data_IF_482451977971
#
_entry.id   IF_482451977971
#
_cell.length_a   1.000
_cell.length_b   1.000
_cell.length_c   1.000
_cell.angle_alpha   90.00
_cell.angle_beta   90.00
_cell.angle_gamma   90.00
#
_symmetry.space_group_name_H-M   'P 1'
#
loop_
_entity.id
_entity.type
_entity.pdbx_description
1 polymer ?
#
# COMPACT_ATOMS: atom_id res chain seq x y z
N UNK A 1 20.67 12.28 -28.54
CA UNK A 1 19.15 11.73 -27.60
C UNK A 1 18.80 10.84 -28.11
N UNK A 2 19.40 9.49 -28.03
CA UNK A 2 19.02 8.31 -28.39
C UNK A 2 17.64 7.70 -27.87
N UNK A 3 16.81 7.49 -28.60
CA UNK A 3 15.54 6.84 -27.89
C UNK A 3 15.87 5.58 -27.34
N UNK A 4 15.65 5.80 -25.90
CA UNK A 4 15.81 4.06 -25.24
C UNK A 4 14.64 3.67 -26.09
N UNK A 5 14.89 2.56 -26.49
CA UNK A 5 14.10 1.45 -26.92
C UNK A 5 12.89 0.67 -26.00
N UNK A 6 11.69 0.76 -26.48
CA UNK A 6 10.41 0.09 -25.67
C UNK A 6 10.49 -1.48 -25.06
N UNK A 7 11.33 -2.06 -25.92
CA UNK A 7 11.75 -3.45 -26.11
C UNK A 7 12.84 -3.74 -24.83
N UNK A 8 12.55 -2.48 -23.54
CA UNK A 8 13.36 -2.76 -22.20
C UNK A 8 12.97 -3.30 -21.39
N UNK A 9 11.72 -2.44 -21.34
CA UNK A 9 10.83 -2.39 -20.21
C UNK A 9 10.19 -4.10 -19.83
N UNK A 10 11.41 -4.41 -18.99
CA UNK A 10 10.80 -5.97 -18.74
C UNK A 10 9.66 -6.25 -18.80
N UNK A 11 9.39 -7.73 -19.02
CA UNK A 11 8.09 -8.88 -18.90
C UNK A 11 7.52 -8.70 -17.52
N UNK A 12 6.02 -8.55 -17.63
CA UNK A 12 5.43 -7.70 -16.53
C UNK A 12 5.30 -9.02 -15.41
N UNK A 13 6.52 -10.68 -15.83
CA UNK A 13 5.92 -11.52 -15.13
C UNK A 13 6.88 -11.84 -13.94
N UNK A 14 7.46 -10.75 -12.89
CA UNK A 14 8.16 -11.08 -11.82
C UNK A 14 7.93 -9.83 -11.08
N UNK A 15 6.89 -10.12 -10.39
CA UNK A 15 6.22 -9.46 -8.75
C UNK A 15 6.99 -8.39 -8.80
N UNK A 16 7.36 -7.23 -9.27
CA UNK A 16 8.10 -6.00 -8.70
C UNK A 16 7.63 -4.67 -9.25
N UNK A 17 6.94 -4.04 -8.98
CA UNK A 17 6.46 -2.86 -9.90
C UNK A 17 7.35 -1.80 -9.98
N UNK A 18 8.02 -1.60 -10.74
CA UNK A 18 9.07 -0.60 -10.68
C UNK A 18 8.19 0.67 -10.53
N UNK A 19 8.01 1.43 -9.61
CA UNK A 19 7.13 2.69 -9.59
C UNK A 19 8.32 3.71 -8.95
N UNK A 20 8.78 4.59 -9.62
CA UNK A 20 9.73 5.72 -9.38
C UNK A 20 8.94 6.68 -8.11
N UNK A 21 9.46 6.21 -6.78
CA UNK A 21 9.03 7.00 -6.12
C UNK A 21 10.26 6.22 -4.87
N UNK A 22 11.11 7.26 -4.89
CA UNK A 22 12.71 7.50 -3.82
C UNK A 22 12.03 8.39 -3.02
N UNK A 23 10.61 8.35 -2.23
CA UNK A 23 10.69 9.01 -1.09
C UNK A 23 9.64 8.55 0.01
N UNK A 24 10.80 7.44 0.52
CA UNK A 24 10.33 7.13 2.50
C UNK A 24 10.43 5.86 2.03
N UNK A 25 11.79 4.74 2.66
CA UNK A 25 11.90 3.69 2.88
C UNK A 25 10.96 3.05 3.65
N UNK A 26 10.02 2.40 2.92
CA UNK A 26 9.23 1.43 3.47
C UNK A 26 8.54 0.41 2.04
N UNK A 27 9.32 -1.23 2.88
CA UNK A 27 8.71 -2.11 1.70
C UNK A 27 7.58 -2.24 1.62
N UNK A 28 6.38 -1.57 0.66
CA UNK A 28 5.03 -1.66 0.36
C UNK A 28 4.82 -2.51 -0.38
N UNK A 29 4.47 -3.73 0.17
CA UNK A 29 4.21 -4.97 -0.52
C UNK A 29 2.25 -4.87 -0.87
N UNK A 30 1.67 -4.61 -1.80
CA UNK A 30 0.38 -4.37 -1.59
C UNK A 30 -0.21 -5.95 -1.37
N UNK A 31 -1.26 -6.15 -1.38
CA UNK A 31 -2.17 -6.83 -0.68
C UNK A 31 -2.38 -7.86 -2.29
N UNK A 32 -2.97 -9.04 -2.47
CA UNK A 32 -3.23 -9.62 -3.88
C UNK A 32 -4.70 -8.95 -4.05
N UNK A 33 -5.41 -8.97 -3.56
CA UNK A 33 -6.40 -7.61 -3.69
C UNK A 33 -6.29 -6.49 -4.35
N UNK A 34 -5.28 -5.36 -3.78
CA UNK A 34 -5.66 -4.19 -4.84
C UNK A 34 -4.61 -4.32 -5.53
N UNK A 35 -4.21 -5.41 -6.22
CA UNK A 35 -2.82 -5.56 -7.37
C UNK A 35 -3.70 -5.39 -8.15
N UNK A 36 -4.64 -5.79 -8.78
CA UNK A 36 -5.59 -5.75 -9.92
C UNK A 36 -6.03 -4.40 -10.36
N UNK A 37 -6.36 -3.26 -9.13
CA UNK A 37 -5.97 -2.09 -9.14
C UNK A 37 -5.14 -1.18 -9.73
N UNK A 38 -3.92 -2.10 -9.04
CA UNK A 38 -2.77 -1.11 -9.05
C UNK A 38 -2.03 -1.53 -10.87
N UNK A 39 -2.78 -2.85 -11.51
CA UNK A 39 -2.49 -3.04 -12.82
C UNK A 39 -3.20 -1.95 -13.67
N UNK A 40 -4.59 -1.77 -13.22
CA UNK A 40 -5.51 -0.90 -14.24
C UNK A 40 -4.86 0.47 -14.25
N UNK A 41 -4.41 0.95 -13.10
CA UNK A 41 -4.09 2.07 -12.89
C UNK A 41 -2.72 2.48 -13.69
N UNK A 42 -1.98 1.36 -13.80
CA UNK A 42 -0.54 1.52 -14.52
C UNK A 42 -0.63 1.45 -16.40
N UNK A 43 -1.66 0.40 -16.72
CA UNK A 43 -2.16 0.58 -17.93
C UNK A 43 -2.62 1.30 -18.58
N UNK A 44 -3.64 2.43 -17.43
CA UNK A 44 -3.98 3.83 -17.69
C UNK A 44 -2.88 4.94 -18.10
N UNK A 45 -1.62 4.93 -16.99
CA UNK A 45 -0.67 5.62 -16.85
C UNK A 45 0.84 5.11 -18.50
N UNK A 46 0.44 3.90 -19.23
CA UNK A 46 1.23 3.52 -19.86
C UNK A 46 0.22 3.89 -21.34
N UNK A 47 -0.71 4.30 -21.72
CA UNK A 47 -1.56 4.47 -22.66
C UNK A 47 -1.18 5.94 -23.42
N UNK A 48 -0.28 6.93 -22.44
CA UNK A 48 0.05 8.10 -22.68
C UNK A 48 0.59 8.75 -21.83
N UNK A 49 2.19 9.86 -22.26
CA UNK A 49 2.81 10.14 -21.29
C UNK A 49 2.55 11.44 -20.55
N UNK A 50 1.27 11.69 -21.07
CA UNK A 50 0.49 13.01 -20.26
C UNK A 50 -0.45 12.58 -19.41
N UNK A 51 -0.91 11.37 -19.45
CA UNK A 51 -2.02 10.80 -18.25
C UNK A 51 -2.42 11.31 -17.22
N UNK A 52 -1.42 11.12 -16.56
CA UNK A 52 -0.89 11.31 -15.39
C UNK A 52 -1.24 12.91 -14.56
N UNK A 53 -0.98 13.94 -15.60
CA UNK A 53 -0.63 15.07 -15.02
C UNK A 53 -2.51 15.50 -15.88
N UNK A 54 -3.17 15.11 -17.10
CA UNK A 54 -4.38 15.81 -17.25
C UNK A 54 -5.75 15.48 -16.15
N UNK A 55 -5.18 14.20 -15.59
CA UNK A 55 -6.54 13.37 -14.81
C UNK A 55 -7.27 12.69 -15.39
N UNK A 56 -7.09 11.83 -16.71
CA UNK A 56 -7.52 10.90 -17.02
C UNK A 56 -7.28 9.85 -16.43
N UNK A 57 -6.55 9.48 -15.60
CA UNK A 57 -6.52 8.27 -14.75
C UNK A 57 -7.47 8.45 -13.26
N UNK A 58 -8.55 9.12 -12.79
CA UNK A 58 -8.59 9.46 -11.66
C UNK A 58 -9.56 8.58 -11.02
N UNK A 59 -10.65 8.11 -12.32
CA UNK A 59 -11.07 6.79 -12.22
C UNK A 59 -10.27 5.56 -11.45
N UNK A 60 -9.70 5.17 -12.20
CA UNK A 60 -8.84 4.14 -11.32
C UNK A 60 -8.01 4.14 -10.12
N UNK A 61 -7.38 5.41 -10.30
CA UNK A 61 -6.63 5.91 -9.39
C UNK A 61 -8.12 6.09 -8.06
N UNK A 62 -9.14 6.35 -7.96
CA UNK A 62 -10.09 6.08 -7.34
C UNK A 62 -10.59 5.10 -6.54
N UNK A 63 -10.73 3.78 -7.52
CA UNK A 63 -10.82 2.81 -7.45
C UNK A 63 -9.57 2.26 -6.04
N UNK A 64 -8.31 1.83 -6.69
CA UNK A 64 -7.03 1.90 -6.26
C UNK A 64 -7.03 2.34 -4.55
N UNK A 65 -7.64 3.61 -4.27
CA UNK A 65 -8.03 4.33 -3.47
C UNK A 65 -8.38 3.96 -2.22
N UNK A 66 -9.64 3.13 -2.40
CA UNK A 66 -11.09 2.37 -1.97
C UNK A 66 -10.47 1.67 -1.33
N UNK A 67 -9.59 0.62 -2.40
CA UNK A 67 -9.19 -0.77 -1.75
C UNK A 67 -8.41 -0.34 -0.71
N UNK A 68 -7.23 0.48 -1.03
CA UNK A 68 -6.09 0.96 0.32
C UNK A 68 -6.54 1.08 1.44
N UNK A 69 -7.80 2.32 1.80
CA UNK A 69 -8.44 2.49 2.59
C UNK A 69 -8.98 1.65 3.13
N UNK A 70 -9.73 0.15 2.68
CA UNK A 70 -10.29 -0.61 3.29
C UNK A 70 -9.31 -1.63 3.85
N UNK A 71 -8.13 -1.87 3.59
CA UNK A 71 -7.10 -2.39 3.94
C UNK A 71 -6.63 -1.57 5.19
N UNK A 72 -6.36 -0.18 5.10
CA UNK A 72 -5.81 0.74 6.18
C UNK A 72 -7.16 0.10 7.56
N UNK A 73 -8.32 0.50 7.20
CA UNK A 73 -9.23 0.11 8.52
C UNK A 73 -8.94 -1.42 9.01
N UNK A 74 -8.94 -2.27 8.06
CA UNK A 74 -9.03 -3.82 8.46
C UNK A 74 -7.33 -3.77 9.01
N UNK A 75 -6.43 -3.36 8.89
CA UNK A 75 -5.21 -3.26 10.01
C UNK A 75 -5.21 -2.55 10.86
N UNK A 76 -6.00 -1.08 11.00
CA UNK A 76 -6.42 -0.57 12.39
C UNK A 76 -7.29 -1.19 13.33
N UNK A 77 -8.29 -1.90 13.02
CA UNK A 77 -9.29 -2.94 13.63
C UNK A 77 -7.86 -3.80 14.22
N UNK A 78 -7.56 -4.57 13.16
CA UNK A 78 -6.60 -5.80 14.00
C UNK A 78 -5.74 -4.75 15.13
N UNK A 79 -5.07 -4.01 14.91
CA UNK A 79 -3.95 -2.70 15.39
C UNK A 79 -4.98 -2.69 16.69
N UNK A 80 -6.37 -1.86 17.33
CA UNK A 80 -7.17 -1.35 17.88
C UNK A 80 -7.29 -2.88 18.79
N UNK A 81 -7.43 -3.67 18.50
CA UNK A 81 -8.28 -5.21 19.35
C UNK A 81 -6.68 -5.89 19.97
N UNK A 82 -5.22 -5.47 19.61
CA UNK A 82 -4.00 -5.70 19.76
C UNK A 82 -3.62 -4.75 20.92
N UNK A 83 -4.11 -3.39 20.59
CA UNK A 83 -3.31 -2.74 21.60
C UNK A 83 -4.17 -2.58 22.79
N UNK A 84 -5.55 -3.08 22.94
CA UNK A 84 -6.71 -3.13 24.19
C UNK A 84 -5.72 -4.33 25.02
N UNK A 85 -5.50 -5.54 24.24
CA UNK A 85 -4.74 -6.45 25.06
C UNK A 85 -3.61 -6.62 25.68
N UNK A 86 -3.09 -5.85 25.18
CA UNK A 86 -1.72 -5.36 25.64
C UNK A 86 -1.76 -4.40 26.52
N UNK A 87 -2.95 -3.27 26.58
CA UNK A 87 -3.20 -2.64 28.04
C UNK A 87 -3.66 -3.20 29.25
N UNK A 88 -4.37 -3.81 28.91
CA UNK A 88 -5.10 -4.98 29.88
C UNK A 88 -4.00 -6.08 30.41
N UNK A 89 -3.07 -6.33 29.62
CA UNK A 89 -1.66 -7.24 30.40
C UNK A 89 -1.22 -5.99 31.30
N UNK A 90 -0.64 -4.86 30.50
CA UNK A 90 0.28 -4.13 31.24
C UNK A 90 -0.95 -3.58 32.37
N UNK A 91 -2.11 -3.00 32.04
CA UNK A 91 -2.75 -3.16 34.01
C UNK A 91 -2.91 -4.11 35.10
N UNK A 92 -2.74 -5.41 34.38
CA UNK A 92 -2.97 -6.75 35.50
C UNK A 92 -1.52 -6.65 35.64
N UNK A 93 -0.60 -6.65 35.16
CA UNK A 93 1.00 -6.65 35.93
C UNK A 93 1.34 -5.62 36.73
N UNK A 94 0.84 -4.29 36.11
CA UNK A 94 0.88 -2.97 37.45
C UNK A 94 0.13 -3.55 39.21
N UNK A 95 -1.17 -3.76 38.60
CA UNK A 95 -1.88 -4.58 39.95
C UNK A 95 -1.13 -5.56 40.57
N UNK A 96 -0.50 -6.55 39.83
CA UNK A 96 0.28 -7.48 40.90
C UNK A 96 1.45 -7.06 41.71
N UNK A 97 2.09 -6.31 40.95
CA UNK A 97 3.34 -5.35 41.47
C UNK A 97 2.81 -4.50 42.91
N UNK A 98 1.84 -3.87 42.83
CA UNK A 98 0.80 -3.15 43.98
C UNK A 98 0.60 -3.83 44.85
N UNK A 99 0.52 -5.21 44.81
CA UNK A 99 -0.06 -6.51 45.68
C UNK A 99 1.35 -6.87 46.90
N UNK A 100 2.25 -6.99 46.05
CA UNK A 100 3.86 -7.21 46.63
C UNK A 100 4.47 -6.69 47.41
N UNK A 101 4.15 -5.30 47.34
CA UNK A 101 4.78 -4.35 48.20
C UNK A 101 3.65 -3.76 49.45
#
# INVERSE_FOLDING_TARGET
>A
MSPIAFSQLAPLSEGNIPVQWHFMNREWTPTPVCRDFIRALEQCHAEWWGARFFGSCNTAKRELNMCLRNERITRAAKNREVSKERRERTEAAWKQLEVEV
#
